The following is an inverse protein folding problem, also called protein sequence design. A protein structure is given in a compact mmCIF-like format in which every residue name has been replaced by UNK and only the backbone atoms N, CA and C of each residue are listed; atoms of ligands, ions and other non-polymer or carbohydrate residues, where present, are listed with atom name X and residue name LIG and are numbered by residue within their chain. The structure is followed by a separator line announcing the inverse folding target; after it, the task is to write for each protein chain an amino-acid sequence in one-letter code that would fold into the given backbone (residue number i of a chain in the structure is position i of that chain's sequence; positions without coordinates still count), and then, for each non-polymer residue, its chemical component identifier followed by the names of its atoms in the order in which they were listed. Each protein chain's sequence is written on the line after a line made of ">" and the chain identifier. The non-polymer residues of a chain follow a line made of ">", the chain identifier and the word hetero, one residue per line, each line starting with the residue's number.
data_IF_154356004412
#
_entry.id   IF_154356004412
#
_cell.length_a   1.000
_cell.length_b   1.000
_cell.length_c   1.000
_cell.angle_alpha   90.00
_cell.angle_beta   90.00
_cell.angle_gamma   90.00
#
_symmetry.space_group_name_H-M   'P 1'
#
loop_
_entity.id
_entity.type
_entity.pdbx_description
1 polymer ?
#
# COMPACT_ATOMS: atom_id res chain seq x y z
N UNK A 1 -14.03 13.05 -3.33
CA UNK A 1 -14.74 13.01 -4.79
C UNK A 1 -13.92 12.19 -6.01
N UNK A 2 -14.03 11.17 -6.63
CA UNK A 2 -14.06 10.92 -7.76
C UNK A 2 -14.04 11.53 -8.73
N UNK A 3 -12.81 12.18 -9.66
CA UNK A 3 -12.66 13.12 -10.53
C UNK A 3 -12.31 12.56 -11.70
N UNK A 4 -11.93 11.40 -12.20
CA UNK A 4 -11.74 10.63 -13.46
C UNK A 4 -12.60 9.21 -13.66
N UNK A 5 -12.88 8.90 -14.99
CA UNK A 5 -13.36 7.68 -15.31
C UNK A 5 -13.36 7.25 -16.16
N UNK A 6 -12.68 6.08 -16.11
CA UNK A 6 -12.62 4.97 -17.24
C UNK A 6 -13.82 3.96 -18.02
N UNK A 7 -14.26 4.74 -19.13
CA UNK A 7 -14.72 4.05 -19.85
C UNK A 7 -15.03 2.13 -19.96
N UNK A 8 -15.93 1.17 -19.64
CA UNK A 8 -15.53 -0.19 -20.24
C UNK A 8 -16.37 -0.83 -21.03
N UNK A 9 -15.72 -1.62 -22.16
CA UNK A 9 -16.40 -2.21 -23.22
C UNK A 9 -17.83 -3.31 -22.50
N UNK A 10 -17.92 -3.25 -21.61
CA UNK A 10 -18.90 -3.96 -21.28
C UNK A 10 -19.91 -4.01 -20.28
N UNK A 11 -21.10 -3.03 -20.96
CA UNK A 11 -21.90 -2.19 -19.63
C UNK A 11 -22.68 -3.68 -19.60
N UNK A 12 -23.06 -4.23 -18.43
CA UNK A 12 -24.40 -5.18 -17.96
C UNK A 12 -25.57 -4.52 -17.59
N UNK A 13 -26.04 -4.98 -17.74
CA UNK A 13 -28.13 -4.30 -17.73
C UNK A 13 -28.28 -3.59 -16.37
N UNK A 14 -27.88 -2.13 -15.87
CA UNK A 14 -27.50 -1.79 -14.86
C UNK A 14 -26.42 -1.19 -13.84
N UNK A 15 -25.43 -1.45 -15.02
CA UNK A 15 -24.20 -0.76 -14.38
C UNK A 15 -23.66 0.51 -15.11
N UNK A 16 -23.18 1.75 -14.59
CA UNK A 16 -22.59 2.47 -15.41
C UNK A 16 -21.52 1.83 -16.45
N UNK A 17 -21.54 2.44 -17.65
CA UNK A 17 -20.53 2.23 -18.92
C UNK A 17 -19.15 2.88 -18.36
N UNK A 18 -18.38 2.69 -16.92
CA UNK A 18 -17.40 3.29 -17.10
C UNK A 18 -17.26 2.61 -15.42
N UNK A 19 -16.31 3.01 -14.82
CA UNK A 19 -15.20 3.14 -13.44
C UNK A 19 -14.74 4.02 -12.82
N UNK A 20 -15.39 4.67 -11.76
CA UNK A 20 -14.65 5.93 -11.30
C UNK A 20 -13.57 5.62 -10.78
N UNK A 21 -12.52 7.11 -10.65
CA UNK A 21 -11.54 6.76 -9.48
C UNK A 21 -11.12 8.36 -9.03
N UNK A 22 -10.56 8.25 -8.01
CA UNK A 22 -9.97 9.42 -7.30
C UNK A 22 -9.09 10.14 -8.18
N UNK A 23 -8.59 11.35 -8.44
CA UNK A 23 -8.13 11.74 -8.77
C UNK A 23 -6.80 12.95 -7.85
N UNK A 24 -6.95 12.89 -6.52
CA UNK A 24 -6.48 13.09 -5.67
C UNK A 24 -4.77 13.38 -5.61
N UNK A 25 -4.08 13.14 -6.33
CA UNK A 25 -2.74 13.32 -6.89
C UNK A 25 -2.77 13.67 -8.02
N UNK A 26 -2.90 14.22 -8.99
CA UNK A 26 -2.72 14.86 -10.48
C UNK A 26 -2.29 13.59 -11.65
N UNK A 27 -1.40 13.35 -12.09
CA UNK A 27 -1.27 12.60 -13.30
C UNK A 27 -0.99 11.25 -12.53
N UNK A 28 -0.60 11.20 -11.18
CA UNK A 28 -0.20 10.34 -10.25
C UNK A 28 -1.37 9.25 -10.43
N UNK A 29 -1.46 8.48 -10.86
CA UNK A 29 -2.78 6.88 -11.00
C UNK A 29 -3.22 6.91 -12.16
N UNK A 30 -3.43 7.95 -12.83
CA UNK A 30 -4.13 8.19 -14.17
C UNK A 30 -3.09 7.16 -15.19
N UNK A 31 -1.74 7.06 -14.84
CA UNK A 31 -1.24 6.37 -16.10
C UNK A 31 -1.47 4.50 -16.14
N UNK A 32 -2.37 4.27 -14.31
CA UNK A 32 -2.42 3.16 -14.28
C UNK A 32 -3.94 2.75 -15.30
N UNK A 33 -4.88 3.70 -15.34
CA UNK A 33 -6.00 3.74 -15.99
C UNK A 33 -5.86 4.05 -17.42
N UNK A 34 -4.55 3.92 -18.25
CA UNK A 34 -4.06 4.10 -19.56
C UNK A 34 -3.02 2.81 -20.07
N UNK A 35 -2.76 2.18 -18.69
CA UNK A 35 -1.97 1.16 -19.05
C UNK A 35 -0.67 1.16 -18.91
N UNK A 36 0.28 2.89 -18.39
CA UNK A 36 1.35 3.38 -18.49
C UNK A 36 1.61 3.16 -16.99
N UNK A 37 2.88 2.64 -16.47
CA UNK A 37 3.64 2.92 -15.32
C UNK A 37 3.44 3.92 -14.86
N UNK A 38 3.48 4.06 -13.53
CA UNK A 38 3.83 4.88 -12.21
C UNK A 38 5.16 5.52 -12.16
N UNK A 39 5.39 7.06 -12.57
CA UNK A 39 6.50 7.14 -12.25
C UNK A 39 6.72 7.31 -10.61
N UNK A 40 8.33 6.92 -10.55
CA UNK A 40 8.48 6.95 -8.90
C UNK A 40 8.48 8.30 -8.29
N UNK A 41 7.49 7.80 -7.07
CA UNK A 41 7.42 9.12 -6.22
C UNK A 41 8.73 9.20 -5.54
N UNK A 42 9.68 10.49 -5.55
CA UNK A 42 10.89 10.55 -4.96
C UNK A 42 10.41 10.57 -3.08
N UNK A 43 9.56 11.34 -2.77
CA UNK A 43 8.87 11.42 -1.71
C UNK A 43 8.25 9.94 -1.01
N UNK A 44 8.22 8.77 -1.42
CA UNK A 44 7.90 7.59 -1.57
C UNK A 44 8.60 6.79 -0.04
N UNK A 45 8.63 7.52 0.34
CA UNK A 45 9.06 6.94 2.01
C UNK A 45 8.16 7.38 3.49
N UNK A 46 7.69 6.05 3.91
CA UNK A 46 7.18 6.77 4.82
C UNK A 46 7.77 6.83 5.99
N UNK A 47 7.10 7.18 7.25
CA UNK A 47 7.68 7.97 8.26
C UNK A 47 8.27 7.92 9.22
N UNK A 48 9.48 8.40 9.55
CA UNK A 48 10.27 7.42 10.98
C UNK A 48 9.36 6.68 11.40
N UNK A 49 9.76 5.65 12.71
CA UNK A 49 9.03 4.69 13.64
C UNK A 49 9.73 5.68 14.67
N UNK A 50 9.09 6.87 15.28
CA UNK A 50 9.47 7.46 16.84
C UNK A 50 9.82 7.08 17.81
N UNK A 51 9.28 5.77 17.89
CA UNK A 51 9.63 5.42 19.83
C UNK A 51 10.27 3.77 19.06
N UNK A 52 10.87 3.56 20.57
CA UNK A 52 11.63 2.17 21.01
C UNK A 52 10.98 1.09 20.87
N UNK A 53 10.64 -0.37 20.84
CA UNK A 53 10.27 -1.37 20.73
C UNK A 53 10.42 -1.94 22.17
N UNK A 54 9.20 -2.36 22.61
CA UNK A 54 9.23 -3.07 24.43
C UNK A 54 9.71 -4.55 24.13
N UNK A 55 10.38 -5.09 25.15
CA UNK A 55 10.05 -6.50 24.70
C UNK A 55 8.97 -7.10 24.51
N UNK A 56 7.65 -6.84 24.53
CA UNK A 56 6.82 -7.96 23.78
C UNK A 56 6.24 -7.75 22.21
N UNK A 57 7.07 -6.25 21.77
CA UNK A 57 7.02 -6.18 20.37
C UNK A 57 8.08 -6.89 19.57
N UNK A 58 8.66 -7.00 20.21
CA UNK A 58 10.15 -7.98 20.00
C UNK A 58 9.62 -9.09 19.95
N UNK A 59 8.95 -9.68 21.01
CA UNK A 59 9.34 -11.16 20.80
C UNK A 59 7.77 -11.54 19.87
N UNK A 60 6.96 -10.75 19.43
CA UNK A 60 5.98 -10.86 18.70
C UNK A 60 6.67 -10.38 16.78
N UNK A 61 7.57 -9.61 16.74
CA UNK A 61 8.16 -9.13 15.33
C UNK A 61 8.90 -10.38 15.14
N UNK A 62 9.73 -11.00 16.18
CA UNK A 62 10.42 -12.50 15.81
C UNK A 62 9.99 -13.52 15.17
N UNK A 63 8.44 -13.66 16.15
CA UNK A 63 7.99 -14.74 15.73
C UNK A 63 7.38 -14.62 14.07
N UNK A 64 6.57 -13.40 13.85
CA UNK A 64 6.30 -12.84 12.62
C UNK A 64 7.48 -13.13 11.51
N UNK A 65 8.62 -12.33 11.66
CA UNK A 65 9.46 -13.06 10.94
C UNK A 65 9.87 -14.33 10.68
N UNK A 66 9.69 -15.24 11.50
CA UNK A 66 9.93 -16.66 11.57
C UNK A 66 8.84 -16.88 10.52
N UNK A 67 7.64 -16.88 10.19
CA UNK A 67 6.57 -17.14 10.17
C UNK A 67 6.12 -16.58 8.71
N UNK A 68 4.98 -17.74 8.03
CA UNK A 68 4.50 -16.68 6.93
C UNK A 68 3.76 -15.82 6.70
N UNK A 69 3.92 -15.01 7.66
CA UNK A 69 3.28 -13.61 7.84
C UNK A 69 3.44 -12.54 7.43
N UNK A 70 3.13 -11.52 6.51
CA UNK A 70 3.32 -10.55 5.87
C UNK A 70 2.39 -8.79 6.51
N UNK A 71 2.89 -8.57 6.22
CA UNK A 71 1.79 -6.98 6.30
C UNK A 71 2.39 -6.24 5.13
N UNK A 72 1.03 -6.49 4.73
CA UNK A 72 0.68 -5.40 3.17
C UNK A 72 0.51 -3.87 3.23
N UNK A 73 1.08 -2.98 3.08
CA UNK A 73 0.76 -1.64 3.36
C UNK A 73 1.09 -0.23 2.24
N UNK A 74 1.14 0.56 2.43
CA UNK A 74 1.36 1.81 1.39
C UNK A 74 2.05 2.62 2.19
N UNK A 75 3.10 3.40 1.83
CA UNK A 75 3.97 4.73 2.30
C UNK A 75 3.59 5.45 3.07
N UNK A 76 2.23 6.27 2.37
CA UNK A 76 1.58 7.39 2.65
C UNK A 76 0.24 7.04 3.94
N UNK A 77 -0.02 5.78 3.92
CA UNK A 77 -0.87 5.63 4.54
C UNK A 77 -1.05 5.56 5.73
N UNK A 78 -2.11 6.32 6.70
CA UNK A 78 -1.77 6.54 8.43
C UNK A 78 -2.23 5.38 9.05
N UNK A 79 -3.24 4.52 8.42
CA UNK A 79 -2.97 2.83 9.24
C UNK A 79 -1.80 2.57 9.54
N UNK A 80 -0.81 2.86 8.00
CA UNK A 80 -0.18 2.00 7.83
C UNK A 80 1.14 1.92 9.04
N UNK A 81 1.22 3.64 9.08
CA UNK A 81 2.09 4.70 9.81
C UNK A 81 1.69 4.10 11.15
N UNK A 82 0.58 4.12 11.62
CA UNK A 82 0.01 3.71 13.21
C UNK A 82 0.63 2.52 13.67
N UNK A 83 0.09 0.95 12.46
CA UNK A 83 0.70 0.31 12.72
C UNK A 83 2.20 -0.21 12.65
N UNK A 84 2.99 0.33 12.33
CA UNK A 84 4.25 0.97 12.05
C UNK A 84 5.26 1.37 13.44
N UNK A 85 4.23 2.33 13.84
CA UNK A 85 4.63 2.99 15.51
C UNK A 85 4.01 1.81 16.71
N UNK A 86 3.34 0.89 16.39
CA UNK A 86 2.63 -0.18 17.51
C UNK A 86 3.89 -1.24 17.04
N UNK A 87 4.78 -1.29 16.36
CA UNK A 87 5.89 -2.33 16.65
C UNK A 87 6.96 -1.26 17.52
N UNK A 88 6.95 -0.28 16.86
CA UNK A 88 8.43 -0.02 17.46
C UNK A 88 9.53 0.53 16.21
N UNK A 89 10.92 0.84 16.13
CA UNK A 89 11.86 0.87 15.63
C UNK A 89 12.43 -0.49 15.48
N UNK A 90 12.75 -0.99 16.22
CA UNK A 90 13.44 -2.35 16.20
C UNK A 90 12.93 -3.55 15.88
N UNK A 91 11.39 -3.97 16.33
CA UNK A 91 10.43 -4.56 16.12
C UNK A 91 9.75 -4.77 14.61
N UNK A 92 9.77 -3.17 14.44
CA UNK A 92 9.38 -3.13 13.13
C UNK A 92 10.36 -3.49 11.65
N UNK A 93 11.44 -3.43 12.29
CA UNK A 93 12.64 -3.42 11.31
C UNK A 93 13.02 -5.25 11.17
N UNK A 94 11.99 -5.97 11.99
CA UNK A 94 12.33 -7.34 11.44
C UNK A 94 10.46 -8.01 10.82
N UNK A 95 9.55 -6.97 10.54
CA UNK A 95 8.38 -7.57 10.61
C UNK A 95 8.35 -7.60 8.82
N UNK A 96 7.70 -8.61 8.23
CA UNK A 96 7.76 -8.84 6.74
C UNK A 96 6.92 -7.78 6.15
N UNK A 97 7.31 -6.47 5.37
CA UNK A 97 6.52 -5.84 4.95
C UNK A 97 6.62 -5.82 3.34
N UNK A 98 5.06 -5.84 2.68
CA UNK A 98 5.20 -5.68 1.38
C UNK A 98 4.37 -4.32 0.93
N UNK A 99 4.98 -3.64 0.17
CA UNK A 99 4.77 -2.32 -0.09
C UNK A 99 3.93 -2.34 -1.10
N UNK A 100 2.66 -1.96 -1.50
CA UNK A 100 2.17 -1.87 -2.20
C UNK A 100 1.85 -0.54 -3.23
N UNK A 101 2.46 0.14 -3.19
CA UNK A 101 2.08 1.59 -4.00
C UNK A 101 3.17 1.42 -5.06
N UNK A 102 3.54 0.83 -6.70
CA UNK A 102 4.13 1.51 -7.60
C UNK A 102 4.74 2.08 -7.47
N UNK A 103 4.35 3.45 -6.89
CA UNK A 103 5.40 4.21 -6.61
C UNK A 103 6.74 4.62 -5.69
N UNK A 104 7.01 3.62 -4.82
CA UNK A 104 7.54 3.42 -3.91
C UNK A 104 8.66 2.37 -4.49
N UNK A 105 10.02 2.68 -4.29
CA UNK A 105 11.16 2.21 -4.80
C UNK A 105 11.29 0.69 -4.29
N UNK A 106 10.87 -0.23 -4.84
CA UNK A 106 11.57 -1.69 -4.45
C UNK A 106 9.63 -2.21 -3.96
N UNK A 107 8.97 -1.43 -4.79
CA UNK A 107 7.14 -1.91 -4.56
C UNK A 107 7.06 -3.52 -5.07
N UNK A 108 6.13 -3.82 -4.80
CA UNK A 108 5.87 -5.40 -5.03
C UNK A 108 4.10 -5.33 -5.24
N UNK A 109 3.42 -4.43 -5.80
CA UNK A 109 2.34 -4.07 -6.59
C UNK A 109 2.01 -5.27 -6.73
N UNK A 110 2.73 -5.83 -7.87
CA UNK A 110 1.98 -7.17 -8.18
C UNK A 110 1.79 -7.98 -7.33
N UNK A 111 2.24 -8.31 -6.26
CA UNK A 111 2.47 -9.25 -5.09
C UNK A 111 1.12 -9.10 -4.22
N UNK A 112 1.00 -8.17 -3.89
CA UNK A 112 -0.53 -7.21 -3.68
C UNK A 112 -1.57 -7.46 -4.32
N UNK A 113 -1.85 -7.28 -5.60
CA UNK A 113 -3.07 -7.89 -6.63
C UNK A 113 -3.16 -9.38 -6.63
N UNK A 114 -1.75 -9.91 -6.84
CA UNK A 114 -1.82 -11.66 -7.03
C UNK A 114 -2.74 -11.95 -5.45
N UNK A 115 -2.43 -10.95 -3.87
CA UNK A 115 -2.63 -11.33 -2.79
C UNK A 115 -4.22 -11.12 -2.44
N UNK A 116 -4.99 -10.72 -3.71
CA UNK A 116 -6.13 -9.73 -3.09
C UNK A 116 -6.47 -9.03 -2.60
N UNK A 117 -5.38 -8.21 -2.28
CA UNK A 117 -5.43 -7.50 -1.17
C UNK A 117 -5.99 -6.43 -1.54
N UNK A 118 -7.30 -5.35 -0.95
CA UNK A 118 -8.09 -4.33 -1.24
C UNK A 118 -8.30 -3.16 -0.12
N UNK A 119 -7.66 -3.43 0.86
CA UNK A 119 -7.54 -2.37 1.84
C UNK A 119 -6.43 -2.06 2.81
N UNK A 120 -5.65 -1.24 3.40
CA UNK A 120 -4.14 -1.13 3.88
C UNK A 120 -4.20 -0.39 4.84
N UNK A 121 -3.44 -1.27 5.78
CA UNK A 121 -3.40 -2.26 6.54
C UNK A 121 -4.23 -3.17 7.32
#
# INVERSE_FOLDING_TARGET
>A
YPTWALATTTSSKGEQPFELFPGSQGLYGLERLVGLPSPPDPAAVAPPVERDSGPQELAVATQVAESRVEMYGTWWCTFCDYQRQLFGRQAWAKVPYVECDPRAAGAQAAKCEAAGVRAFP
#
